data_IF_894935221377
#
_entry.id   IF_894935221377
#
_cell.length_a   1.000
_cell.length_b   1.000
_cell.length_c   1.000
_cell.angle_alpha   90.00
_cell.angle_beta   90.00
_cell.angle_gamma   90.00
#
_symmetry.space_group_name_H-M   'P 1'
#
loop_
_entity.id
_entity.type
_entity.pdbx_description
1 polymer ?
#
# COMPACT_ATOMS: atom_id res chain seq x y z
N UNK A 1 24.32 -4.74 24.44
CA UNK A 1 23.62 -3.79 23.13
C UNK A 1 23.55 -2.45 23.56
N UNK A 2 24.37 -1.26 22.74
CA UNK A 2 23.57 0.07 22.43
C UNK A 2 22.72 0.27 22.31
N UNK A 3 22.21 1.09 23.76
CA UNK A 3 20.28 1.51 23.27
C UNK A 3 20.18 3.03 22.36
N UNK A 4 19.46 2.20 21.22
CA UNK A 4 19.47 3.39 20.29
C UNK A 4 18.33 4.76 21.12
N UNK A 5 19.09 5.73 20.89
CA UNK A 5 17.83 6.90 21.25
C UNK A 5 16.64 7.14 20.51
N UNK A 6 16.44 6.87 19.40
CA UNK A 6 15.52 7.33 18.59
C UNK A 6 14.99 6.15 18.53
N UNK A 7 14.93 4.74 19.50
CA UNK A 7 13.97 3.79 19.29
C UNK A 7 12.74 3.76 19.38
N UNK A 8 11.96 5.01 20.35
CA UNK A 8 10.27 5.23 20.26
C UNK A 8 10.15 6.32 19.54
N UNK A 9 10.86 6.93 18.34
CA UNK A 9 10.58 7.84 17.28
C UNK A 9 10.35 6.32 15.85
N UNK A 10 11.51 5.07 15.95
CA UNK A 10 11.22 4.30 15.05
C UNK A 10 9.76 3.77 15.34
N UNK A 11 9.79 3.10 16.39
CA UNK A 11 8.25 2.37 17.21
C UNK A 11 7.33 3.43 16.53
N UNK A 12 7.33 5.10 16.55
CA UNK A 12 5.97 5.43 15.86
C UNK A 12 6.08 5.57 14.68
N UNK A 13 7.20 5.66 14.03
CA UNK A 13 7.63 5.54 12.50
C UNK A 13 6.72 4.10 12.02
N UNK A 14 7.08 2.61 12.26
CA UNK A 14 6.49 1.69 12.53
C UNK A 14 5.07 1.83 12.13
N UNK A 15 4.32 2.30 13.16
CA UNK A 15 3.29 2.20 13.69
C UNK A 15 2.13 3.11 12.44
N UNK A 16 3.12 4.56 12.20
CA UNK A 16 2.41 5.52 11.40
C UNK A 16 2.70 4.47 9.86
N UNK A 17 3.36 3.89 9.48
CA UNK A 17 3.69 3.30 8.29
C UNK A 17 2.57 1.89 8.36
N UNK A 18 2.29 1.23 9.04
CA UNK A 18 1.09 0.75 8.99
C UNK A 18 -0.06 1.17 8.86
N UNK A 19 -0.53 2.09 9.75
CA UNK A 19 -1.92 3.11 9.60
C UNK A 19 -2.26 3.00 8.15
N UNK A 20 -1.03 3.91 7.22
CA UNK A 20 -0.87 4.63 6.23
C UNK A 20 -1.57 3.20 5.03
N UNK A 21 -0.25 1.96 5.53
CA UNK A 21 -0.66 0.70 4.71
C UNK A 21 -2.21 0.19 4.60
N UNK A 22 -3.13 0.48 5.82
CA UNK A 22 -4.32 0.04 6.58
C UNK A 22 -5.16 1.08 5.29
N UNK A 23 -5.14 2.63 5.26
CA UNK A 23 -5.95 3.36 4.77
C UNK A 23 -5.59 3.06 3.39
N UNK A 24 -4.57 2.74 2.82
CA UNK A 24 -4.07 2.68 1.15
C UNK A 24 -5.10 1.49 1.17
N UNK A 25 -4.93 0.23 1.85
CA UNK A 25 -5.89 -1.35 2.06
C UNK A 25 -7.47 -0.60 1.61
N UNK A 26 -8.14 0.15 2.37
CA UNK A 26 -9.44 0.60 2.55
C UNK A 26 -9.84 1.25 1.21
N UNK A 27 -9.14 2.19 0.73
CA UNK A 27 -9.17 3.07 -0.36
C UNK A 27 -9.23 1.81 -1.62
N UNK A 28 -8.09 0.88 -1.94
CA UNK A 28 -8.17 -0.14 -2.88
C UNK A 28 -9.29 -1.09 -2.87
N UNK A 29 -10.13 -1.04 -1.26
CA UNK A 29 -11.13 -2.26 -1.64
C UNK A 29 -12.23 -0.95 -2.01
N UNK A 30 -12.69 0.07 -1.21
CA UNK A 30 -13.26 1.00 -2.03
C UNK A 30 -13.35 0.98 -3.92
N UNK A 31 -12.09 0.99 -4.36
CA UNK A 31 -11.98 0.88 -5.73
C UNK A 31 -12.53 -0.62 -6.25
N UNK A 32 -12.22 -1.29 -5.72
CA UNK A 32 -12.53 -2.81 -6.36
C UNK A 32 -14.17 -3.17 -6.25
N UNK A 33 -14.63 -2.18 -5.07
CA UNK A 33 -16.51 -2.53 -5.07
C UNK A 33 -17.12 -1.75 -6.01
N UNK A 34 -16.37 -0.33 -6.71
CA UNK A 34 -16.89 0.44 -7.71
C UNK A 34 -16.36 -0.54 -9.00
N UNK A 35 -15.67 -1.37 -8.93
CA UNK A 35 -15.14 -2.09 -10.16
C UNK A 35 -16.27 -2.82 -10.66
N UNK A 36 -16.51 -3.65 -9.81
CA UNK A 36 -17.60 -4.69 -9.19
C UNK A 36 -19.25 -4.72 -9.27
N UNK A 37 -19.42 -3.13 -9.32
CA UNK A 37 -20.97 -2.75 -9.29
C UNK A 37 -20.60 -2.14 -11.02
N UNK A 38 -19.70 -2.04 -11.49
CA UNK A 38 -19.34 -1.40 -13.06
C UNK A 38 -19.87 -2.71 -13.91
N UNK A 39 -19.18 -4.08 -13.58
CA UNK A 39 -19.03 -5.40 -14.26
C UNK A 39 -20.85 -5.98 -13.97
N UNK A 40 -21.42 -5.05 -12.79
CA UNK A 40 -22.71 -5.74 -12.61
C UNK A 40 -23.85 -4.72 -13.71
N UNK A 41 -23.19 -3.54 -13.71
CA UNK A 41 -24.45 -2.70 -14.53
C UNK A 41 -24.13 -2.77 -16.06
N UNK A 42 -22.72 -3.26 -16.52
CA UNK A 42 -22.77 -3.58 -17.81
C UNK A 42 -23.42 -5.39 -18.25
N UNK A 43 -23.51 -6.19 -17.66
CA UNK A 43 -23.73 -7.15 -17.72
C UNK A 43 -25.60 -7.21 -17.75
N UNK A 44 -25.87 -6.18 -16.83
CA UNK A 44 -27.61 -6.20 -16.85
C UNK A 44 -27.86 -5.27 -17.68
N UNK A 45 -27.04 -4.44 -18.03
CA UNK A 45 -27.43 -3.61 -20.12
C UNK A 45 -26.89 -4.59 -21.50
N UNK A 46 -25.93 -5.45 -21.25
CA UNK A 46 -25.63 -6.09 -22.04
C UNK A 46 -27.09 -7.68 -21.83
N UNK A 47 -27.50 -7.98 -21.03
CA UNK A 47 -28.51 -8.72 -21.00
C UNK A 47 -29.87 -8.31 -21.21
N UNK A 48 -29.84 -6.98 -20.89
CA UNK A 48 -31.24 -6.14 -21.81
C UNK A 48 -31.38 -6.24 -23.09
N UNK A 49 -30.16 -5.54 -23.54
CA UNK A 49 -30.09 -5.53 -24.89
C UNK A 49 -30.24 -6.68 -25.59
N UNK A 50 -29.76 -8.11 -25.22
CA UNK A 50 -29.84 -9.54 -25.65
C UNK A 50 -31.12 -9.56 -25.50
N UNK A 51 -31.92 -9.43 -24.57
CA UNK A 51 -33.72 -9.64 -24.57
C UNK A 51 -34.07 -8.92 -25.47
N UNK A 52 -34.01 -7.66 -25.53
CA UNK A 52 -34.42 -6.58 -26.51
C UNK A 52 -34.26 -7.51 -28.06
N UNK A 53 -33.37 -7.75 -28.39
CA UNK A 53 -32.91 -8.34 -29.76
C UNK A 53 -34.25 -9.61 -29.92
N UNK A 54 -33.70 -10.43 -28.66
CA UNK A 54 -35.29 -11.78 -28.86
C UNK A 54 -36.87 -11.38 -29.24
N UNK A 55 -36.95 -10.27 -28.41
CA UNK A 55 -38.40 -9.44 -28.45
C UNK A 55 -38.62 -9.29 -29.79
N UNK A 56 -37.58 -8.70 -30.08
CA UNK A 56 -38.06 -8.20 -31.74
C UNK A 56 -38.57 -8.81 -32.78
N UNK A 57 -38.27 -10.24 -32.84
CA UNK A 57 -38.68 -10.94 -33.44
C UNK A 57 -40.16 -11.76 -32.95
N UNK A 58 -40.68 -11.27 -31.92
CA UNK A 58 -41.95 -11.87 -31.06
C UNK A 58 -43.18 -10.61 -31.38
N UNK A 59 -42.48 -9.15 -31.52
CA UNK A 59 -43.56 -8.18 -31.33
C UNK A 59 -43.13 -7.23 -29.95
N UNK A 60 -43.06 -5.89 -30.26
CA UNK A 60 -42.76 -4.87 -29.47
C UNK A 60 -43.95 -4.26 -29.25
N UNK A 61 -44.70 -3.53 -28.08
CA UNK A 61 -45.13 -2.62 -27.68
C UNK A 61 -44.64 -1.35 -27.60
N UNK A 62 -45.22 -0.16 -27.98
CA UNK A 62 -44.67 1.21 -27.51
C UNK A 62 -44.17 1.26 -26.57
N UNK A 63 -45.04 0.85 -25.75
CA UNK A 63 -44.53 1.04 -24.34
C UNK A 63 -43.74 0.30 -23.38
N UNK A 64 -43.34 -1.17 -23.95
CA UNK A 64 -41.99 -1.76 -23.65
C UNK A 64 -40.82 -1.03 -24.46
N UNK A 65 -41.16 -0.60 -25.55
CA UNK A 65 -40.00 0.16 -26.28
C UNK A 65 -39.32 1.29 -25.38
N UNK A 66 -40.29 2.46 -24.85
CA UNK A 66 -40.22 3.96 -23.91
C UNK A 66 -39.79 2.96 -23.01
N UNK A 67 -39.95 1.71 -21.87
CA UNK A 67 -39.40 1.44 -20.92
C UNK A 67 -37.82 0.93 -20.83
N UNK A 68 -37.82 0.23 -22.08
CA UNK A 68 -36.68 -0.08 -22.40
C UNK A 68 -35.34 0.91 -22.74
N UNK A 69 -36.22 2.33 -23.39
CA UNK A 69 -35.00 2.92 -23.52
C UNK A 69 -35.06 4.19 -22.08
N UNK A 70 -36.12 3.87 -21.40
CA UNK A 70 -35.69 4.63 -20.02
C UNK A 70 -34.96 3.79 -19.14
N UNK A 71 -34.84 2.56 -19.26
CA UNK A 71 -33.57 1.97 -18.64
C UNK A 71 -32.33 1.61 -19.00
N UNK A 72 -31.88 1.86 -20.21
CA UNK A 72 -30.44 2.04 -21.32
C UNK A 72 -30.16 3.81 -20.63
N UNK A 73 -31.19 4.54 -20.78
CA UNK A 73 -30.66 5.93 -20.30
C UNK A 73 -30.28 5.85 -18.80
N UNK A 74 -31.16 5.14 -18.09
CA UNK A 74 -30.72 5.34 -16.45
C UNK A 74 -29.07 4.40 -16.44
N UNK A 75 -29.28 3.86 -17.20
CA UNK A 75 -27.86 2.36 -16.63
C UNK A 75 -26.67 3.40 -17.25
N UNK A 76 -26.78 4.46 -18.54
CA UNK A 76 -25.43 4.51 -19.24
C UNK A 76 -25.24 5.80 -18.09
N UNK A 77 -26.14 6.47 -17.59
CA UNK A 77 -26.06 7.44 -16.65
C UNK A 77 -25.00 6.95 -15.55
N UNK A 78 -25.89 5.82 -15.06
CA UNK A 78 -25.19 5.19 -13.59
C UNK A 78 -24.07 4.92 -14.09
N UNK A 79 -23.19 4.11 -15.59
CA UNK A 79 -22.47 3.68 -15.76
C UNK A 79 -21.37 5.10 -15.99
N UNK A 80 -21.76 6.24 -16.33
CA UNK A 80 -21.24 7.55 -16.12
C UNK A 80 -20.99 8.05 -14.63
N UNK A 81 -21.77 7.71 -13.92
CA UNK A 81 -21.23 8.59 -12.80
C UNK A 81 -20.40 7.86 -11.92
N UNK A 82 -20.24 5.96 -12.38
CA UNK A 82 -19.61 5.24 -11.70
C UNK A 82 -18.17 5.17 -12.43
N UNK A 83 -18.06 5.57 -13.58
CA UNK A 83 -16.60 5.96 -14.19
C UNK A 83 -16.26 7.26 -13.28
N UNK A 84 -16.88 8.12 -13.13
CA UNK A 84 -16.34 9.03 -12.48
C UNK A 84 -16.31 8.88 -10.58
N UNK A 85 -16.69 8.45 -10.55
CA UNK A 85 -16.30 7.10 -9.19
C UNK A 85 -14.90 6.85 -9.00
N UNK A 86 -14.78 6.07 -9.89
CA UNK A 86 -13.40 5.37 -9.98
C UNK A 86 -12.22 6.32 -10.36
N UNK A 87 -12.71 7.52 -11.10
CA UNK A 87 -11.58 8.69 -11.58
C UNK A 87 -11.07 9.31 -10.47
N UNK A 88 -12.16 9.75 -9.53
CA UNK A 88 -11.69 10.51 -8.10
C UNK A 88 -10.99 9.21 -7.05
N UNK A 89 -11.89 8.24 -7.13
CA UNK A 89 -11.38 6.86 -6.38
C UNK A 89 -9.73 6.74 -6.67
N UNK A 90 -9.48 6.76 -7.85
CA UNK A 90 -7.73 6.48 -8.05
C UNK A 90 -6.82 7.85 -7.85
N UNK A 91 -7.35 8.95 -7.93
CA UNK A 91 -6.81 10.16 -7.03
C UNK A 91 -6.37 10.13 -5.72
N UNK A 92 -7.27 9.13 -5.07
CA UNK A 92 -7.05 9.57 -3.40
C UNK A 92 -6.29 8.31 -3.49
N UNK A 93 -6.44 7.43 -4.30
CA UNK A 93 -5.56 6.19 -4.01
C UNK A 93 -4.25 6.56 -4.10
N UNK A 94 -3.72 7.66 -5.13
CA UNK A 94 -2.24 7.84 -5.52
C UNK A 94 -2.03 8.75 -4.51
N UNK A 95 -3.12 9.61 -3.76
CA UNK A 95 -2.45 10.26 -2.35
C UNK A 95 -1.86 9.56 -1.32
N UNK A 96 -3.30 8.48 -1.11
CA UNK A 96 -2.69 7.20 -0.08
C UNK A 96 -1.20 6.60 -0.54
N UNK A 97 -0.77 6.28 -1.61
CA UNK A 97 0.23 5.92 -2.13
C UNK A 97 1.53 6.64 -1.60
N UNK A 98 1.62 7.72 -2.14
CA UNK A 98 2.40 8.90 -1.94
C UNK A 98 3.15 9.14 -0.12
N UNK A 99 1.84 9.01 0.76
CA UNK A 99 1.60 9.56 2.35
C UNK A 99 2.55 7.95 2.49
N UNK A 100 2.25 6.50 2.32
CA UNK A 100 2.74 5.81 2.25
C UNK A 100 4.50 5.42 2.16
N UNK A 101 4.35 6.10 0.93
CA UNK A 101 5.71 6.24 0.39
C UNK A 101 6.60 7.11 1.72
N UNK A 102 6.11 7.99 1.87
CA UNK A 102 6.91 9.12 2.44
C UNK A 102 6.71 8.76 3.84
N UNK A 103 6.47 8.13 5.19
CA UNK A 103 6.17 7.08 5.86
C UNK A 103 7.20 6.25 6.16
N UNK A 104 6.98 5.47 4.87
CA UNK A 104 8.17 4.39 4.75
C UNK A 104 9.74 4.89 4.15
N UNK A 105 9.78 6.21 3.97
CA UNK A 105 11.04 6.80 3.81
C UNK A 105 11.57 7.11 4.90
N UNK A 106 10.51 7.73 5.63
CA UNK A 106 10.96 8.43 7.08
C UNK A 106 11.21 6.96 8.25
N UNK A 107 10.72 5.96 8.64
CA UNK A 107 11.01 4.96 8.94
C UNK A 107 12.15 4.33 8.65
N UNK A 108 12.25 4.45 7.06
CA UNK A 108 13.78 3.53 6.69
C UNK A 108 15.38 4.61 7.49
N UNK A 109 15.28 5.89 7.24
CA UNK A 109 16.30 7.02 7.77
C UNK A 109 16.33 6.65 9.04
N UNK A 110 15.23 6.08 9.91
CA UNK A 110 15.66 5.80 11.29
C UNK A 110 16.50 4.05 11.45
N UNK A 111 16.05 3.66 10.56
CA UNK A 111 16.58 2.37 10.38
C UNK A 111 18.00 1.89 10.29
N UNK A 112 18.17 3.10 8.96
CA UNK A 112 19.40 2.95 8.46
C UNK A 112 20.53 3.90 9.85
N UNK A 113 20.31 4.76 10.26
CA UNK A 113 20.48 5.34 11.61
C UNK A 113 21.18 4.48 12.55
N UNK A 114 19.94 3.60 13.28
CA UNK A 114 20.43 2.44 14.16
C UNK A 114 21.35 1.23 13.69
N UNK A 115 21.05 0.60 12.67
CA UNK A 115 22.15 0.29 11.57
C UNK A 115 23.43 0.33 11.70
N UNK A 116 23.48 2.09 11.50
CA UNK A 116 25.30 2.59 11.64
C UNK A 116 25.24 2.45 12.69
N UNK A 117 24.43 2.69 14.30
CA UNK A 117 25.02 2.74 15.73
C UNK A 117 25.53 1.67 15.88
N UNK A 118 24.86 0.51 14.88
CA UNK A 118 25.15 -0.74 15.72
C UNK A 118 26.49 -1.09 15.03
N UNK A 119 26.79 -0.70 14.03
CA UNK A 119 28.06 -1.01 13.02
C UNK A 119 28.92 -0.45 14.09
N UNK A 120 29.14 0.81 14.38
CA UNK A 120 29.68 1.34 15.05
C UNK A 120 30.05 0.51 16.40
N UNK A 121 29.14 0.46 16.90
CA UNK A 121 29.39 -0.39 18.35
C UNK A 121 30.00 -1.71 18.43
N UNK A 122 30.09 -2.72 17.00
CA UNK A 122 30.69 -4.16 16.82
C UNK A 122 32.15 -3.25 16.34
N UNK A 123 32.02 -2.48 15.87
CA UNK A 123 33.63 -2.18 15.31
C UNK A 123 34.72 -1.56 16.45
N UNK A 124 33.74 -1.26 17.23
CA UNK A 124 34.46 -0.28 18.70
C UNK A 124 34.86 -1.63 19.65
N UNK A 125 33.63 -2.47 19.85
CA UNK A 125 33.96 -3.66 20.62
C UNK A 125 35.42 -4.50 20.35
N UNK A 126 35.42 -5.22 18.59
CA UNK A 126 36.05 -5.60 17.89
C UNK A 126 37.89 -4.97 17.98
N UNK A 127 37.53 -3.67 18.30
CA UNK A 127 38.59 -2.96 18.06
C UNK A 127 39.58 -3.12 20.04
N UNK A 128 38.68 -3.08 20.99
CA UNK A 128 38.85 -2.90 22.17
C UNK A 128 39.38 -4.19 22.83
N UNK A 129 38.78 -5.61 21.68
CA UNK A 129 39.30 -7.21 21.95
C UNK A 129 40.58 -7.16 21.50
N UNK A 130 40.98 -6.52 20.08
CA UNK A 130 42.31 -6.41 19.71
C UNK A 130 43.48 -6.20 20.72
N UNK A 131 42.95 -4.84 21.28
CA UNK A 131 43.98 -4.03 22.43
C UNK A 131 44.32 -5.07 23.06
N UNK A 132 42.80 -5.40 23.71
CA UNK A 132 43.26 -6.15 24.77
C UNK A 132 44.12 -7.90 24.59
N UNK A 133 43.92 -8.17 23.70
CA UNK A 133 44.87 -9.31 22.97
C UNK A 133 46.25 -9.02 22.78
N UNK A 134 46.54 -7.99 22.42
CA UNK A 134 47.78 -7.20 22.00
C UNK A 134 48.42 -6.97 23.41
N UNK A 135 47.59 -6.44 24.59
CA UNK A 135 48.33 -6.48 25.55
C UNK A 135 48.34 -7.47 26.13
N UNK A 136 47.80 -8.81 26.32
CA UNK A 136 48.30 -9.65 26.87
C UNK A 136 49.12 -10.80 26.42
N UNK A 137 49.44 -10.28 25.09
CA UNK A 137 50.30 -11.04 24.04
C UNK A 137 51.55 -10.15 24.29
N UNK A 138 51.48 -9.04 24.64
CA UNK A 138 52.63 -8.25 25.20
C UNK A 138 53.11 -8.37 26.31
N UNK A 139 52.51 -8.78 27.62
CA UNK A 139 52.69 -9.13 28.57
C UNK A 139 53.06 -10.16 28.72
N UNK A 140 52.89 -11.66 28.40
CA UNK A 140 53.15 -12.83 28.07
C UNK A 140 54.72 -12.67 27.22
N UNK A 141 54.61 -11.97 26.12
CA UNK A 141 56.06 -11.54 25.39
C UNK A 141 57.49 -11.31 26.50
N UNK A 142 56.80 -10.11 27.44
CA UNK A 142 57.90 -9.80 28.26
C UNK A 142 58.28 -10.97 29.45
N UNK A 143 57.26 -11.75 29.85
CA UNK A 143 57.13 -12.92 30.80
C UNK A 143 58.28 -14.25 30.20
N UNK A 144 58.44 -14.04 28.83
CA UNK A 144 59.30 -15.29 27.92
C UNK A 144 60.57 -14.61 27.81
N UNK A 145 60.81 -13.35 28.20
CA UNK A 145 62.29 -12.88 27.81
C UNK A 145 62.91 -12.89 29.01
N UNK A 146 62.18 -12.68 30.06
CA UNK A 146 62.70 -12.96 31.46
C UNK A 146 63.36 -14.66 31.76
#
# INVERSE_FOLDING_TARGET
MPRFRLETALKVRERLEKLYQKALAEQVQIQQELRDQRQLMEKALDSHNHNLDQSKNSGFSIIQMQMSDHFRERMTLQLKINQNQLKEQEQVIELKRQELTRATQKKRVLEILKEKQQKRYDEEMDRQERQEADEIAQGLSRYSVQ
#
